data_IF_469946577296
#
_entry.id   IF_469946577296
#
_cell.length_a   1.000
_cell.length_b   1.000
_cell.length_c   1.000
_cell.angle_alpha   90.00
_cell.angle_beta   90.00
_cell.angle_gamma   90.00
#
_symmetry.space_group_name_H-M   'P 1'
#
loop_
_entity.id
_entity.type
_entity.pdbx_description
1 polymer ?
#
# COMPACT_ATOMS: atom_id res chain seq x y z
N UNK A 1 -4.38 10.22 11.39
CA UNK A 1 -4.12 9.31 11.18
C UNK A 1 -4.80 8.19 11.24
N UNK A 2 -5.01 7.18 10.19
CA UNK A 2 -5.37 5.92 10.35
C UNK A 2 -4.42 4.42 9.20
N UNK A 3 -4.75 3.43 9.40
CA UNK A 3 -4.47 2.74 8.69
C UNK A 3 -5.51 1.45 8.36
N UNK A 4 -4.92 1.17 7.11
CA UNK A 4 -5.91 0.07 5.99
C UNK A 4 -5.00 -1.37 5.51
N UNK A 5 -5.43 -1.87 5.33
CA UNK A 5 -4.84 -3.10 4.44
C UNK A 5 -5.55 -3.18 3.22
N UNK A 6 -4.68 -3.88 2.30
CA UNK A 6 -4.76 -4.50 0.75
C UNK A 6 -4.11 -5.72 1.25
N UNK A 7 -5.07 -6.26 -0.34
CA UNK A 7 -4.53 -7.83 -0.76
C UNK A 7 -3.87 -7.60 -2.07
N UNK A 8 -3.37 -8.54 -2.63
CA UNK A 8 -2.90 -8.38 -3.63
C UNK A 8 -3.38 -10.27 -4.12
N UNK A 9 -3.06 -10.67 -5.31
CA UNK A 9 -2.97 -11.78 -5.99
C UNK A 9 -2.47 -13.10 -5.24
N UNK A 10 -1.54 -12.59 -4.31
CA UNK A 10 -0.75 -13.50 -3.41
C UNK A 10 -1.96 -13.93 -2.61
N UNK A 11 -2.08 -13.22 -2.36
CA UNK A 11 -3.31 -13.48 -0.73
C UNK A 11 -3.13 -12.67 0.93
N UNK A 12 -1.80 -12.21 0.20
CA UNK A 12 -0.84 -11.90 1.73
C UNK A 12 -1.36 -9.96 1.72
N UNK A 13 -1.21 -10.05 3.07
CA UNK A 13 -1.98 -8.72 3.51
C UNK A 13 -1.29 -7.51 3.93
N UNK A 14 -0.88 -6.47 3.43
CA UNK A 14 -0.23 -5.54 3.46
C UNK A 14 -0.77 -4.08 4.46
N UNK A 15 -0.16 -3.72 5.38
CA UNK A 15 -0.80 -2.75 6.56
C UNK A 15 -0.29 -1.52 5.63
N UNK A 16 -0.82 -0.07 5.48
CA UNK A 16 -0.27 1.10 5.52
C UNK A 16 -0.77 1.88 6.11
N UNK A 17 -0.39 3.12 6.57
CA UNK A 17 -1.11 4.58 6.54
C UNK A 17 -1.16 5.57 6.25
N UNK A 18 -2.17 6.45 6.50
CA UNK A 18 -2.35 7.64 6.11
C UNK A 18 -2.76 8.51 6.95
N UNK A 19 -1.88 10.08 6.38
CA UNK A 19 -1.58 11.24 7.51
C UNK A 19 -2.85 12.24 6.80
N UNK A 20 -3.22 12.07 5.86
CA UNK A 20 -3.85 13.35 4.90
C UNK A 20 -5.45 12.91 5.16
N UNK A 21 -6.34 13.80 5.72
CA UNK A 21 -7.59 13.41 6.25
C UNK A 21 -8.13 12.76 4.24
N UNK A 22 -8.09 13.72 3.08
CA UNK A 22 -8.89 13.56 2.09
C UNK A 22 -8.36 12.09 1.81
N UNK A 23 -7.01 11.86 1.92
CA UNK A 23 -6.65 10.32 1.17
C UNK A 23 -7.42 9.50 2.37
N UNK A 24 -7.58 9.70 3.59
CA UNK A 24 -8.70 8.57 4.75
C UNK A 24 -9.54 8.63 4.35
N UNK A 25 -10.40 10.12 3.86
CA UNK A 25 -11.73 9.43 2.99
C UNK A 25 -12.07 8.73 2.08
N UNK A 26 -10.81 9.25 0.92
CA UNK A 26 -10.92 8.12 0.07
C UNK A 26 -10.97 6.69 -0.25
N UNK A 27 -9.86 6.44 0.97
CA UNK A 27 -10.02 4.72 1.23
C UNK A 27 -11.06 4.41 1.56
N UNK A 28 -11.81 5.07 2.60
CA UNK A 28 -13.35 4.49 2.97
C UNK A 28 -14.14 4.30 1.99
N UNK A 29 -14.25 5.71 1.07
CA UNK A 29 -15.49 5.25 0.30
C UNK A 29 -14.71 4.32 -1.15
N UNK A 30 -14.03 4.05 -0.99
CA UNK A 30 -13.40 2.60 -1.60
C UNK A 30 -13.87 1.54 -1.12
N UNK A 31 -13.63 1.35 0.47
CA UNK A 31 -14.05 0.18 1.12
C UNK A 31 -15.41 0.07 0.91
N UNK A 32 -16.37 1.42 1.00
CA UNK A 32 -17.70 1.45 1.44
C UNK A 32 -18.09 1.08 -0.50
N UNK A 33 -17.51 0.93 -1.27
CA UNK A 33 -18.00 0.66 -2.56
C UNK A 33 -18.54 2.33 -3.21
N UNK A 34 -18.37 3.08 -2.77
CA UNK A 34 -18.44 4.39 -3.50
C UNK A 34 -17.97 4.84 -4.75
N UNK A 35 -16.76 4.04 -4.09
CA UNK A 35 -15.27 4.83 -5.31
C UNK A 35 -15.12 3.56 -5.57
N UNK A 36 -15.15 3.07 -7.53
CA UNK A 36 -15.19 2.01 -8.03
C UNK A 36 -14.16 1.82 -8.81
N UNK A 37 -13.68 3.22 -9.11
CA UNK A 37 -12.54 3.27 -9.88
C UNK A 37 -10.93 3.75 -10.12
N UNK A 38 -10.69 4.53 -8.65
CA UNK A 38 -9.34 4.40 -8.40
C UNK A 38 -9.25 3.46 -7.28
N UNK A 39 -9.15 2.32 -7.11
CA UNK A 39 -9.14 1.60 -5.85
C UNK A 39 -7.73 0.66 -5.76
N UNK A 40 -6.65 0.98 -6.74
CA UNK A 40 -5.75 0.72 -6.49
C UNK A 40 -4.52 1.46 -5.62
N UNK A 41 -3.47 0.71 -4.70
CA UNK A 41 -2.69 2.07 -3.82
C UNK A 41 -1.18 1.75 -4.94
N UNK A 42 -0.83 2.97 -4.54
CA UNK A 42 0.33 3.26 -5.20
C UNK A 42 0.79 4.43 -4.32
N UNK A 43 2.27 3.97 -4.19
CA UNK A 43 2.82 4.93 -3.08
C UNK A 43 4.49 5.17 -3.59
N UNK A 44 5.39 5.59 -2.21
CA UNK A 44 7.02 5.16 -2.42
C UNK A 44 7.24 4.42 -1.39
N UNK A 45 7.93 3.31 -1.50
CA UNK A 45 8.23 2.37 -0.63
C UNK A 45 8.92 2.65 0.01
N UNK A 46 9.53 2.80 1.73
CA UNK A 46 10.69 2.86 2.40
C UNK A 46 11.19 1.27 2.76
N UNK A 47 12.29 1.06 2.68
CA UNK A 47 12.95 -0.53 2.76
C UNK A 47 13.30 -0.44 4.45
N UNK A 48 12.24 -0.16 5.48
CA UNK A 48 12.27 -0.19 6.85
C UNK A 48 11.20 -0.77 7.06
N UNK A 49 11.27 -1.55 8.10
CA UNK A 49 9.90 -2.38 8.81
C UNK A 49 8.96 -1.44 9.67
N UNK A 50 7.69 -1.19 9.74
CA UNK A 50 7.21 -0.45 10.61
C UNK A 50 6.17 -1.62 11.37
N UNK A 51 6.06 -1.22 12.82
CA UNK A 51 5.07 -1.99 13.41
C UNK A 51 4.07 -2.70 13.07
N UNK A 52 3.03 -1.46 12.83
CA UNK A 52 1.70 -1.61 12.31
C UNK A 52 1.87 -2.44 11.09
N UNK A 53 3.09 -3.00 9.95
CA UNK A 53 2.54 -3.69 9.02
C UNK A 53 3.80 -5.27 9.55
N UNK A 54 2.82 -6.17 10.10
CA UNK A 54 4.04 -7.04 10.38
C UNK A 54 4.35 -8.03 9.22
N UNK A 55 5.36 -8.64 9.54
CA UNK A 55 5.66 -9.84 8.62
C UNK A 55 6.67 -9.31 7.54
N UNK A 56 6.79 -8.20 6.96
CA UNK A 56 6.76 -7.33 6.02
C UNK A 56 8.23 -6.49 6.30
N UNK A 57 9.62 -6.51 5.62
CA UNK A 57 10.66 -5.22 5.69
C UNK A 57 10.92 -3.80 5.18
N UNK A 58 9.42 -3.72 4.82
CA UNK A 58 9.09 -2.32 3.96
C UNK A 58 7.61 -1.83 4.37
N UNK A 59 7.60 -0.66 4.01
CA UNK A 59 6.03 -0.29 4.47
C UNK A 59 6.48 1.19 2.93
N UNK A 60 4.48 1.59 3.30
CA UNK A 60 4.62 2.74 1.96
C UNK A 60 4.92 4.00 3.09
N UNK A 61 5.30 4.75 2.34
CA UNK A 61 5.64 6.36 3.15
C UNK A 61 4.38 6.95 2.86
N UNK A 62 3.53 7.13 3.87
CA UNK A 62 2.46 8.03 4.11
C UNK A 62 1.94 9.04 3.51
N UNK A 63 3.00 9.38 3.28
CA UNK A 63 2.93 11.11 2.42
C UNK A 63 2.63 10.92 0.95
N UNK A 64 3.02 10.05 0.49
CA UNK A 64 3.50 10.08 -0.94
C UNK A 64 2.09 8.81 -1.48
N UNK A 65 0.92 8.49 -0.45
CA UNK A 65 0.19 7.20 -1.07
C UNK A 65 -1.06 8.02 -1.83
N UNK A 66 -1.21 7.15 -3.00
CA UNK A 66 -2.66 7.63 -3.87
C UNK A 66 -3.22 6.76 -4.70
N UNK A 67 -4.51 6.94 -4.66
CA UNK A 67 -5.12 5.58 -5.15
C UNK A 67 -5.32 6.23 -6.85
N UNK A 68 -5.28 4.52 -7.34
CA UNK A 68 -5.36 4.88 -9.40
C UNK A 68 -6.40 3.66 -9.73
N UNK A 69 -6.62 4.42 -10.78
CA UNK A 69 -6.74 3.47 -12.02
C UNK A 69 -6.15 2.31 -12.41
N UNK A 70 -5.23 2.96 -13.12
CA UNK A 70 -4.12 2.58 -13.78
C UNK A 70 -2.64 3.39 -13.89
N UNK A 71 -2.00 2.80 -14.16
CA UNK A 71 -0.06 3.04 -13.72
C UNK A 71 0.11 2.63 -14.92
N UNK A 72 1.67 2.75 -14.85
CA UNK A 72 2.79 2.62 -15.56
C UNK A 72 2.88 1.08 -15.23
N UNK A 73 3.45 0.17 -16.11
CA UNK A 73 3.93 -0.82 -15.44
C UNK A 73 4.65 -1.69 -15.14
N UNK A 74 5.93 -0.36 -14.84
CA UNK A 74 7.20 -0.92 -14.09
C UNK A 74 7.15 -0.42 -12.62
N UNK A 75 6.38 -0.43 -12.17
CA UNK A 75 5.45 -0.23 -10.92
C UNK A 75 5.11 -1.47 -10.29
N UNK A 76 4.66 -2.14 -10.97
CA UNK A 76 3.78 -3.16 -10.89
C UNK A 76 4.60 -4.16 -9.96
N UNK A 77 4.01 -4.57 -8.80
CA UNK A 77 4.81 -5.88 -8.37
C UNK A 77 3.80 -6.30 -7.17
N UNK A 78 4.14 -7.71 -7.39
CA UNK A 78 3.25 -8.27 -5.98
C UNK A 78 3.70 -8.14 -4.80
N UNK A 79 3.05 -8.16 -3.25
CA UNK A 79 3.76 -7.97 -2.05
C UNK A 79 4.66 -8.91 -1.87
N UNK A 80 4.57 -10.00 -2.41
CA UNK A 80 6.25 -10.90 -1.91
C UNK A 80 7.02 -10.91 -2.82
N UNK A 81 6.65 -10.11 -4.06
CA UNK A 81 8.20 -10.18 -5.34
C UNK A 81 9.27 -8.62 -4.68
N UNK A 82 8.25 -7.97 -4.55
CA UNK A 82 8.69 -7.15 -3.72
C UNK A 82 9.46 -7.22 -2.64
N UNK A 83 9.47 -7.61 -1.64
CA UNK A 83 9.99 -8.21 -0.33
C UNK A 83 11.42 -9.28 -0.42
N UNK A 84 10.95 -10.38 -1.63
CA UNK A 84 11.87 -10.74 -1.57
C UNK A 84 13.57 -10.09 -2.78
N UNK A 85 12.79 -8.62 -3.29
CA UNK A 85 13.66 -8.16 -4.04
C UNK A 85 14.02 -6.56 -3.43
N UNK A 86 13.57 -6.51 -2.40
CA UNK A 86 14.17 -5.21 -1.32
C UNK A 86 15.40 -4.85 -1.93
N UNK A 87 16.46 -5.83 -2.14
CA UNK A 87 18.08 -5.29 -2.07
C UNK A 87 18.14 -4.39 -3.94
N UNK A 88 17.25 -4.52 -4.49
CA UNK A 88 17.54 -3.91 -6.03
C UNK A 88 15.87 -3.05 -6.20
N UNK A 89 15.09 -3.37 -4.99
CA UNK A 89 14.12 -2.03 -4.93
C UNK A 89 14.85 -0.59 -5.11
N UNK A 90 14.36 0.70 -5.54
CA UNK A 90 14.47 2.09 -5.71
C UNK A 90 16.23 2.19 -6.72
N UNK A 91 16.47 0.88 -7.38
CA UNK A 91 17.28 1.04 -8.46
C UNK A 91 16.73 0.73 -9.38
N UNK A 92 17.23 -0.27 -10.05
CA UNK A 92 16.74 -0.74 -11.34
C UNK A 92 14.83 -1.17 -11.52
N UNK A 93 15.20 -1.98 -9.89
CA UNK A 93 13.84 -2.56 -9.44
C UNK A 93 12.90 -1.42 -9.20
N UNK A 94 11.90 -1.17 -9.36
CA UNK A 94 10.96 0.21 -8.44
C UNK A 94 11.58 1.24 -8.67
N UNK A 95 12.24 2.21 -9.90
CA UNK A 95 12.75 3.31 -9.90
C UNK A 95 12.40 4.27 -9.13
N UNK A 96 12.68 5.48 -8.50
CA UNK A 96 12.67 6.39 -7.46
C UNK A 96 11.54 5.44 -6.01
N UNK A 97 11.66 4.40 -6.06
CA UNK A 97 10.63 3.57 -4.75
C UNK A 97 9.28 3.63 -5.04
N UNK A 98 9.06 4.08 -6.68
CA UNK A 98 7.59 4.32 -6.98
C UNK A 98 7.08 2.62 -6.56
N UNK A 99 5.81 2.49 -6.46
CA UNK A 99 5.25 0.87 -6.20
C UNK A 99 3.88 0.80 -6.09
N UNK A 100 3.41 0.60 -7.56
CA UNK A 100 1.53 0.90 -8.11
C UNK A 100 1.67 -0.86 -7.85
N UNK A 101 0.75 -1.89 -6.71
CA UNK A 101 0.67 -3.21 -7.32
C UNK A 101 -0.65 -2.77 -8.02
N UNK A 102 -1.12 -3.21 -8.89
CA UNK A 102 -2.30 -3.00 -10.04
C UNK A 102 -3.52 -4.47 -9.51
N UNK A 103 -3.19 -5.44 -8.89
CA UNK A 103 -3.65 -6.26 -7.93
C UNK A 103 -4.12 -5.90 -6.81
N UNK A 104 -3.82 -4.72 -6.17
CA UNK A 104 -4.07 -4.34 -4.63
C UNK A 104 -5.76 -3.34 -4.32
N UNK A 105 -6.06 -4.48 -3.49
CA UNK A 105 -7.31 -4.21 -3.14
C UNK A 105 -8.02 -4.23 -1.11
N UNK A 106 -8.10 -3.04 -1.39
CA UNK A 106 -7.96 -2.64 0.35
C UNK A 106 -9.37 -3.41 0.51
N UNK A 107 -9.36 -3.81 2.23
CA UNK A 107 -9.46 -5.26 2.59
C UNK A 107 -10.55 -4.60 3.97
N UNK A 108 -9.71 -3.76 4.68
CA UNK A 108 -10.67 -3.27 5.81
C UNK A 108 -10.13 -2.11 5.78
N UNK A 109 -10.12 -1.30 7.31
CA UNK A 109 -9.33 -0.07 7.91
C UNK A 109 -9.40 -1.08 9.34
N UNK A 110 -8.04 -0.87 9.76
CA UNK A 110 -7.64 -1.38 10.70
C UNK A 110 -7.55 -0.35 11.71
N UNK A 111 -8.22 -0.97 12.82
CA UNK A 111 -8.28 -0.10 13.89
C UNK A 111 -6.96 0.01 15.05
N UNK A 112 -6.14 0.42 15.36
CA UNK A 112 -5.13 0.69 16.56
C UNK A 112 -6.03 -0.24 16.93
N UNK A 113 -4.88 -1.28 17.43
CA UNK A 113 -5.33 -2.10 18.98
C UNK A 113 -5.40 -0.93 19.95
N UNK A 114 -5.52 -0.99 20.63
CA UNK A 114 -5.98 0.21 21.65
C UNK A 114 -5.33 -0.59 22.84
N UNK A 115 -5.62 -1.88 22.68
CA UNK A 115 -5.23 -2.73 23.74
C UNK A 115 -3.93 -2.55 24.12
N UNK A 116 -4.66 -2.10 24.84
CA UNK A 116 -4.07 -2.32 25.68
C UNK A 116 -3.33 -2.79 26.53
#
# INVERSE_FOLDING_TARGET
MALFAFTDYSGKEFIFQLNNEQRIEEARRILSGEETMSIHVMGRIRKTAQSYNPGWNFHLDPDTITFFTMAIEVCDSSIVYTEDHLDEACGAFLPGCFWCPWSSRLTREVTASVSA
#
